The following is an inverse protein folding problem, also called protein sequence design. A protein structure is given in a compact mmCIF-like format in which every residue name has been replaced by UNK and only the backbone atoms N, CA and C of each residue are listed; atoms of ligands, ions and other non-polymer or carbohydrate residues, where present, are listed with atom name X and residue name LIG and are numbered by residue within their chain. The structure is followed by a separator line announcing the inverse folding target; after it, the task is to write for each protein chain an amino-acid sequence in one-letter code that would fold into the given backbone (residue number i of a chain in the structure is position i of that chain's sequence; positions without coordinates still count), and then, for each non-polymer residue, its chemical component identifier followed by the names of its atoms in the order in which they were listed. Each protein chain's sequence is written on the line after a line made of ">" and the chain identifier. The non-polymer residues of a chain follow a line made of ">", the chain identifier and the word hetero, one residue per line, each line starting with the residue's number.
data_IF_555735660059
#
_entry.id   IF_555735660059
#
_cell.length_a   1.000
_cell.length_b   1.000
_cell.length_c   1.000
_cell.angle_alpha   90.00
_cell.angle_beta   90.00
_cell.angle_gamma   90.00
#
_symmetry.space_group_name_H-M   'P 1'
#
loop_
_entity.id
_entity.type
_entity.pdbx_description
1 polymer ?
#
# COMPACT_ATOMS: atom_id res chain seq x y z
N UNK A 1 4.96 -18.81 11.07
CA UNK A 1 4.65 -18.11 9.89
C UNK A 1 5.86 -19.17 9.36
N UNK A 2 6.50 -19.48 8.43
CA UNK A 2 7.51 -19.90 7.46
C UNK A 2 8.32 -18.49 7.07
N UNK A 3 9.58 -19.31 7.30
CA UNK A 3 10.66 -18.25 6.79
C UNK A 3 10.51 -17.32 5.52
N UNK A 4 10.24 -17.64 4.16
CA UNK A 4 9.81 -17.65 3.29
C UNK A 4 8.30 -16.32 3.59
N UNK A 5 7.53 -16.08 4.04
CA UNK A 5 6.68 -15.66 4.56
C UNK A 5 7.21 -14.38 5.18
N UNK A 6 8.16 -14.62 6.06
CA UNK A 6 8.57 -13.17 6.91
C UNK A 6 9.36 -12.22 5.95
N UNK A 7 10.26 -13.27 5.18
CA UNK A 7 10.91 -12.89 4.22
C UNK A 7 10.02 -11.88 3.27
N UNK A 8 9.54 -12.52 2.46
CA UNK A 8 8.00 -11.84 2.06
C UNK A 8 8.02 -10.20 2.57
N UNK A 9 7.16 -10.63 3.95
CA UNK A 9 6.25 -9.33 4.47
C UNK A 9 7.73 -8.27 4.72
N UNK A 10 9.30 -8.50 5.39
CA UNK A 10 9.82 -7.68 5.10
C UNK A 10 9.88 -6.70 3.90
N UNK A 11 10.29 -7.80 2.67
CA UNK A 11 10.12 -6.68 1.26
C UNK A 11 9.25 -6.04 1.05
N UNK A 12 7.65 -6.57 1.60
CA UNK A 12 6.58 -5.34 1.30
C UNK A 12 6.90 -4.31 2.30
N UNK A 13 7.22 -4.67 3.51
CA UNK A 13 7.34 -2.94 4.45
C UNK A 13 8.15 -2.11 3.42
N UNK A 14 9.64 -2.82 3.09
CA UNK A 14 10.65 -2.03 2.67
C UNK A 14 9.81 -1.33 0.94
N UNK A 15 9.37 -2.37 0.29
CA UNK A 15 8.74 -1.50 -0.34
C UNK A 15 7.74 -0.58 -0.43
N UNK A 16 6.93 -0.64 0.60
CA UNK A 16 6.00 0.24 0.87
C UNK A 16 6.22 1.53 1.56
N UNK A 17 7.34 1.65 2.10
CA UNK A 17 8.12 3.14 2.38
C UNK A 17 8.89 3.41 1.06
N UNK A 18 9.69 2.93 0.39
CA UNK A 18 9.88 3.25 -0.79
C UNK A 18 8.77 3.83 -1.05
N UNK A 19 7.64 2.91 -1.96
CA UNK A 19 6.69 3.72 -2.54
C UNK A 19 6.13 5.07 -2.22
N UNK A 20 5.94 5.16 -1.28
CA UNK A 20 5.71 6.54 -0.77
C UNK A 20 6.37 7.64 -0.83
N UNK A 21 7.85 7.36 -1.34
CA UNK A 21 8.65 8.47 -1.54
C UNK A 21 8.74 8.81 -3.25
N UNK A 22 8.42 7.86 -4.31
CA UNK A 22 9.00 7.24 -5.34
C UNK A 22 7.56 6.92 -6.30
N UNK A 23 6.70 6.50 -5.82
CA UNK A 23 5.11 6.12 -6.23
C UNK A 23 5.68 4.76 -6.08
N UNK A 24 4.33 4.17 -6.81
CA UNK A 24 3.97 2.82 -7.10
C UNK A 24 5.69 2.65 -8.76
N UNK A 25 5.30 3.47 -9.92
CA UNK A 25 5.96 3.21 -10.59
C UNK A 25 7.09 3.29 -10.84
N UNK A 26 7.63 3.90 -9.72
CA UNK A 26 9.12 4.31 -9.28
C UNK A 26 9.99 3.20 -8.37
N UNK A 27 8.75 2.08 -8.36
CA UNK A 27 9.45 0.83 -7.81
C UNK A 27 10.42 0.23 -8.81
N UNK A 28 11.77 -0.41 -8.36
CA UNK A 28 12.18 -1.29 -9.41
C UNK A 28 13.08 -2.61 -8.45
N UNK A 29 12.85 -3.76 -9.28
CA UNK A 29 13.51 -4.63 -8.56
C UNK A 29 15.12 -4.37 -8.10
N UNK A 30 16.07 -3.82 -8.86
CA UNK A 30 17.11 -3.36 -8.39
C UNK A 30 17.24 -2.62 -6.83
N UNK A 31 16.43 -0.81 -7.22
CA UNK A 31 16.72 -0.56 -6.30
C UNK A 31 16.09 -1.51 -4.67
N UNK A 32 14.63 -2.17 -4.71
CA UNK A 32 14.45 -3.04 -3.59
C UNK A 32 15.24 -3.61 -3.56
N UNK A 33 16.13 -4.79 -4.28
CA UNK A 33 16.79 -5.54 -3.89
C UNK A 33 17.74 -5.25 -2.94
N UNK A 34 18.39 -4.06 -3.40
CA UNK A 34 19.77 -3.14 -2.49
C UNK A 34 19.19 -2.56 -1.12
N UNK A 35 17.89 -2.19 -1.14
CA UNK A 35 17.14 -1.79 0.29
C UNK A 35 16.81 -2.75 1.23
N UNK A 36 16.82 -4.32 0.68
CA UNK A 36 16.25 -5.10 1.43
C UNK A 36 17.50 -6.26 1.19
N UNK A 37 18.95 -5.91 1.19
CA UNK A 37 19.88 -6.57 1.40
C UNK A 37 19.98 -8.30 0.63
N UNK A 38 19.50 -7.92 -0.56
CA UNK A 38 18.71 -9.73 -1.77
C UNK A 38 19.40 -9.24 -3.24
N UNK A 39 19.91 -10.54 -3.10
CA UNK A 39 19.96 -10.24 -4.63
C UNK A 39 18.38 -10.31 -5.48
N UNK A 40 18.81 -9.40 -7.21
CA UNK A 40 17.60 -9.65 -7.86
C UNK A 40 16.87 -10.80 -8.14
N UNK A 41 17.59 -12.12 -8.22
CA UNK A 41 16.82 -13.37 -8.22
C UNK A 41 16.62 -13.80 -7.42
N UNK A 42 16.86 -13.30 -5.91
CA UNK A 42 15.96 -13.60 -4.68
C UNK A 42 14.43 -12.88 -4.78
N UNK A 43 14.90 -11.99 -4.80
CA UNK A 43 13.94 -11.47 -5.08
C UNK A 43 12.89 -11.23 -6.36
N UNK A 44 12.97 -12.19 -7.20
CA UNK A 44 12.35 -12.42 -8.05
C UNK A 44 11.87 -13.97 -7.88
N UNK A 45 12.24 -14.41 -6.82
CA UNK A 45 12.21 -15.69 -6.37
C UNK A 45 9.76 -15.38 -5.08
N UNK A 46 10.40 -14.07 -4.85
CA UNK A 46 8.87 -14.02 -4.67
C UNK A 46 7.76 -12.65 -5.15
N UNK A 47 8.44 -12.07 -6.16
CA UNK A 47 7.29 -11.66 -6.86
C UNK A 47 7.67 -11.12 -8.51
N UNK A 48 7.79 -12.51 -9.35
CA UNK A 48 7.62 -12.44 -10.93
C UNK A 48 7.91 -12.04 -11.91
N UNK A 49 7.42 -10.49 -11.28
CA UNK A 49 7.92 -9.58 -12.44
C UNK A 49 7.47 -8.15 -11.65
N UNK A 50 7.77 -6.99 -12.22
CA UNK A 50 7.54 -5.20 -11.62
C UNK A 50 6.33 -5.23 -11.33
N UNK A 51 5.05 -5.44 -12.16
CA UNK A 51 3.42 -5.48 -12.06
C UNK A 51 3.17 -6.48 -11.18
N UNK A 52 3.76 -8.01 -10.97
CA UNK A 52 3.24 -8.43 -9.28
C UNK A 52 3.99 -7.66 -8.73
N UNK A 53 5.10 -7.35 -8.29
CA UNK A 53 5.62 -6.72 -6.85
C UNK A 53 5.21 -5.34 -6.72
N UNK A 54 4.49 -4.47 -7.84
CA UNK A 54 3.53 -3.56 -7.84
C UNK A 54 2.13 -3.58 -7.18
N UNK A 55 1.66 -4.69 -7.83
CA UNK A 55 0.03 -5.16 -7.42
C UNK A 55 0.48 -5.88 -5.47
N UNK A 56 1.25 -6.52 -5.27
CA UNK A 56 1.53 -6.90 -3.94
C UNK A 56 1.75 -5.60 -2.67
N UNK A 57 2.32 -4.96 -3.44
CA UNK A 57 2.73 -3.71 -2.50
C UNK A 57 1.58 -2.71 -2.60
N UNK A 58 0.98 -2.70 -3.33
CA UNK A 58 -0.42 -1.72 -3.51
C UNK A 58 -1.59 -2.54 -2.54
N UNK A 59 -1.60 -3.90 -2.41
CA UNK A 59 -2.70 -4.65 -2.22
C UNK A 59 -2.00 -4.62 -0.50
N UNK A 60 -0.99 -4.87 -0.08
CA UNK A 60 -0.92 -4.54 1.54
C UNK A 60 -0.77 -3.15 1.96
N UNK A 61 -0.38 -2.52 1.75
CA UNK A 61 -0.79 -0.85 1.70
C UNK A 61 -2.31 -0.26 1.93
N UNK A 62 -3.15 -1.04 1.04
CA UNK A 62 -4.72 -1.02 1.08
C UNK A 62 -5.28 -2.32 2.55
N UNK A 63 -4.57 -2.97 2.81
CA UNK A 63 -4.86 -3.80 3.87
C UNK A 63 -4.76 -2.97 4.96
N UNK A 64 -3.73 -2.25 5.42
CA UNK A 64 -2.99 -1.77 6.00
C UNK A 64 -4.13 -0.08 6.28
N UNK A 65 -4.04 0.16 5.40
CA UNK A 65 -5.01 1.42 5.20
C UNK A 65 -6.45 0.80 5.93
N UNK A 66 -6.87 -0.02 5.51
CA UNK A 66 -8.28 -0.38 6.07
C UNK A 66 -8.15 -1.02 7.61
N UNK A 67 -7.07 -1.59 7.57
CA UNK A 67 -7.24 -2.06 9.53
C UNK A 67 -6.58 -0.99 10.30
N UNK A 68 -5.87 -0.11 9.98
CA UNK A 68 -5.47 0.68 10.75
C UNK A 68 -6.78 2.04 10.87
N UNK A 69 -6.69 2.83 9.83
CA UNK A 69 -7.68 3.71 9.30
C UNK A 69 -9.19 3.69 9.02
N UNK A 70 -9.96 2.81 8.72
CA UNK A 70 -10.96 2.74 8.01
C UNK A 70 -11.85 1.57 9.64
N UNK A 71 -11.42 0.15 9.50
CA UNK A 71 -11.71 -0.64 10.57
C UNK A 71 -12.72 0.04 12.17
N UNK A 72 -11.13 0.85 12.37
CA UNK A 72 -11.37 1.24 14.31
C UNK A 72 -12.80 2.37 13.84
N UNK A 73 -12.25 3.06 12.57
CA UNK A 73 -13.37 4.16 12.47
C UNK A 73 -15.24 3.91 12.52
N UNK A 74 -15.56 2.88 11.84
CA UNK A 74 -16.38 2.52 11.82
C UNK A 74 -17.32 1.76 13.38
N UNK A 75 -15.88 1.86 14.59
CA UNK A 75 -16.86 1.93 15.55
C UNK A 75 -17.80 3.58 15.96
N UNK A 76 -17.10 4.21 15.33
CA UNK A 76 -18.06 5.58 15.53
C UNK A 76 -19.01 5.52 14.69
N UNK A 77 -20.10 6.16 15.35
CA UNK A 77 -21.95 6.50 14.37
C UNK A 77 -21.42 6.96 12.72
N UNK A 78 -22.26 6.24 12.03
CA UNK A 78 -22.50 7.67 10.58
C UNK A 78 -22.20 8.51 10.52
N UNK A 79 -21.85 8.89 9.51
CA UNK A 79 -22.11 10.48 9.32
C UNK A 79 -21.14 11.37 9.53
N UNK A 80 -20.87 12.47 10.27
CA UNK A 80 -19.44 13.50 10.56
C UNK A 80 -18.44 12.46 11.91
N UNK A 81 -19.45 11.80 12.68
CA UNK A 81 -18.25 11.40 13.73
C UNK A 81 -17.30 10.32 12.62
N UNK A 82 -18.07 9.36 11.86
CA UNK A 82 -17.19 8.38 11.64
C UNK A 82 -16.45 9.25 10.18
N UNK A 83 -16.89 10.25 9.47
CA UNK A 83 -15.74 11.06 8.72
C UNK A 83 -14.52 11.64 9.52
N UNK A 84 -15.02 12.29 10.55
CA UNK A 84 -13.81 12.26 11.22
C UNK A 84 -12.89 11.83 12.06
N UNK A 85 -13.44 10.48 12.47
CA UNK A 85 -12.58 9.23 12.89
C UNK A 85 -11.28 8.98 11.58
N UNK A 86 -12.09 8.99 10.85
CA UNK A 86 -11.74 8.21 9.24
C UNK A 86 -10.09 9.44 8.97
N UNK A 87 -10.69 10.32 9.33
CA UNK A 87 -9.29 12.04 8.47
C UNK A 87 -8.54 11.78 9.66
N UNK A 88 -8.98 11.53 11.23
CA UNK A 88 -7.85 11.73 12.71
C UNK A 88 -7.21 10.34 12.41
N UNK A 89 -7.44 8.98 12.14
CA UNK A 89 -6.57 7.83 12.19
C UNK A 89 -5.74 7.73 10.55
N UNK A 90 -6.32 8.48 9.38
CA UNK A 90 -5.52 8.40 8.62
C UNK A 90 -4.24 9.72 8.76
N UNK A 91 -4.63 10.47 9.35
CA UNK A 91 -3.49 11.31 9.88
C UNK A 91 -2.35 11.25 10.44
N UNK A 92 -3.08 10.49 11.41
CA UNK A 92 -1.78 9.42 12.30
C UNK A 92 -1.27 8.48 11.67
N UNK A 93 -2.20 7.61 10.56
CA UNK A 93 -0.95 6.68 9.94
C UNK A 93 -0.51 6.82 9.31
N UNK A 94 -0.12 7.86 8.48
CA UNK A 94 0.66 9.05 8.31
C UNK A 94 2.09 9.23 8.43
N UNK A 95 1.82 9.36 9.65
CA UNK A 95 2.80 10.05 10.38
C UNK A 95 3.55 8.91 11.49
N UNK A 96 2.93 7.44 11.44
CA UNK A 96 3.27 6.54 12.72
C UNK A 96 3.67 5.75 11.88
N UNK A 97 3.47 5.20 10.43
CA UNK A 97 3.58 4.48 9.61
C UNK A 97 5.08 4.20 9.18
N UNK A 98 6.04 4.85 9.32
CA UNK A 98 7.26 5.04 8.41
C UNK A 98 6.92 5.33 7.04
N UNK A 99 6.03 6.01 6.76
CA UNK A 99 6.02 6.23 5.27
C UNK A 99 6.57 7.59 5.22
N UNK A 100 7.87 7.91 4.76
CA UNK A 100 8.70 9.46 4.53
C UNK A 100 7.76 9.93 3.54
N UNK A 101 7.22 9.87 2.34
CA UNK A 101 6.61 10.16 1.67
C UNK A 101 5.16 10.32 1.43
N UNK A 102 4.45 10.27 2.71
CA UNK A 102 2.90 10.13 3.05
C UNK A 102 2.48 9.06 2.77
N UNK A 103 0.48 9.12 2.30
CA UNK A 103 0.00 7.94 2.23
C UNK A 103 -0.10 7.25 0.56
N UNK A 104 0.80 6.18 0.33
CA UNK A 104 0.96 5.51 -0.79
C UNK A 104 -0.46 5.45 -1.78
N UNK A 105 -1.32 5.56 -0.45
CA UNK A 105 -2.77 4.68 -1.75
C UNK A 105 -3.16 6.31 -2.21
N UNK A 106 -2.89 7.42 -1.58
CA UNK A 106 -3.64 8.47 -1.85
C UNK A 106 -2.39 8.78 -3.59
N UNK A 107 -1.31 8.41 -3.36
CA UNK A 107 -0.67 9.05 -4.31
C UNK A 107 -0.35 7.97 -5.87
N UNK A 108 -0.71 6.68 -5.18
CA UNK A 108 -1.30 5.41 -6.48
C UNK A 108 -2.19 5.87 -6.81
N UNK A 109 -3.65 6.68 -6.44
CA UNK A 109 -4.47 7.16 -6.83
C UNK A 109 -4.44 8.08 -8.08
N UNK A 110 -3.50 9.39 -7.75
CA UNK A 110 -3.07 9.80 -9.04
C UNK A 110 -2.24 9.54 -10.61
N UNK A 111 -1.42 8.89 -9.50
CA UNK A 111 0.04 8.26 -10.23
C UNK A 111 -1.09 6.98 -11.26
N UNK A 112 -2.06 6.15 -10.91
CA UNK A 112 -2.46 5.53 -11.82
C UNK A 112 -3.99 6.22 -12.78
N UNK A 113 -4.08 7.21 -12.74
CA UNK A 113 -5.76 8.11 -12.94
C UNK A 113 -5.38 7.81 -14.73
N UNK A 114 -4.60 7.77 -15.02
CA UNK A 114 -4.28 7.73 -16.82
C UNK A 114 -3.95 7.09 -16.81
N UNK A 115 -3.49 5.65 -16.47
CA UNK A 115 -2.63 4.61 -16.46
C UNK A 115 -3.64 3.46 -16.60
N UNK A 116 -4.28 2.69 -17.72
CA UNK A 116 -4.58 1.64 -17.78
C UNK A 116 -4.02 0.69 -17.73
N UNK A 117 -4.60 -0.58 -17.30
CA UNK A 117 -3.74 -1.43 -16.93
C UNK A 117 -4.15 -2.54 -15.74
N UNK A 118 -3.18 -3.94 -15.40
CA UNK A 118 -3.76 -4.72 -13.88
C UNK A 118 -3.72 -3.62 -12.70
N UNK A 119 -2.36 -2.96 -12.77
CA UNK A 119 -2.08 -1.58 -11.03
C UNK A 119 -3.51 -0.68 -11.11
N UNK A 120 -3.77 0.24 -12.09
CA UNK A 120 -4.25 0.85 -12.32
C UNK A 120 -6.55 -0.27 -11.52
N UNK A 121 -6.41 -1.18 -12.43
CA UNK A 121 -7.39 -1.99 -11.90
C UNK A 121 -7.22 -2.20 -10.29
N UNK A 122 -6.45 -2.73 -9.70
CA UNK A 122 -6.20 -3.05 -8.53
C UNK A 122 -6.26 -1.44 -7.66
N UNK A 123 -6.17 -0.26 -7.96
CA UNK A 123 -6.17 0.61 -7.51
C UNK A 123 -7.81 1.13 -7.60
N UNK A 124 -8.14 0.81 -8.34
CA UNK A 124 -9.64 1.41 -8.56
C UNK A 124 -10.69 0.16 -7.54
N UNK A 125 -10.31 -0.95 -7.72
CA UNK A 125 -10.76 -1.67 -6.53
C UNK A 125 -10.46 -1.62 -5.26
N UNK A 126 -9.80 -0.84 -5.06
CA UNK A 126 -9.70 -0.46 -3.75
C UNK A 126 -10.39 0.40 -3.33
N UNK A 127 -10.62 2.04 -4.16
CA UNK A 127 -11.40 2.69 -3.94
C UNK A 127 -12.70 2.35 -4.05
N UNK A 128 -12.95 1.56 -4.84
CA UNK A 128 -14.58 1.11 -4.81
C UNK A 128 -15.33 0.19 -3.50
N UNK A 129 -14.08 -0.54 -2.59
CA UNK A 129 -14.27 -1.27 -1.71
C UNK A 129 -14.07 -0.53 -0.44
N UNK A 130 -13.06 0.72 -0.48
CA UNK A 130 -13.04 2.14 0.50
C UNK A 130 -14.69 3.09 0.86
N UNK A 131 -15.28 2.82 -0.63
CA UNK A 131 -16.48 3.45 -0.57
C UNK A 131 -17.59 2.48 -0.05
N UNK A 132 -17.84 1.39 -0.51
CA UNK A 132 -18.65 0.32 -0.03
C UNK A 132 -19.16 0.23 1.42
N UNK A 133 -17.35 0.42 2.36
CA UNK A 133 -17.28 0.66 3.68
C UNK A 133 -18.06 1.51 4.18
N UNK A 134 -17.79 2.68 3.68
CA UNK A 134 -18.30 4.23 4.03
C UNK A 134 -19.47 4.63 4.12
N UNK A 135 -19.81 3.29 2.68
CA UNK A 135 -22.02 3.58 2.49
C UNK A 135 -22.39 2.86 3.95
#
# INVERSE_FOLDING_TARGET
>A
MGKGEETRQAILDEALALSSQVGISGLSIGSLADRAGMSKSGLFAHFGSKEELQIAVLREGQQRFVDTVVRPALKAPRGIARLRAILANWLDWTRKARLPGGCPMNAAANEFDDQPGAVRDCVEAGLADGRRMLA
#
